data_IF_505430492462
#
_entry.id   IF_505430492462
#
_cell.length_a   1.000
_cell.length_b   1.000
_cell.length_c   1.000
_cell.angle_alpha   90.00
_cell.angle_beta   90.00
_cell.angle_gamma   90.00
#
_symmetry.space_group_name_H-M   'P 1'
#
loop_
_entity.id
_entity.type
_entity.pdbx_description
1 polymer ?
#
# COMPACT_ATOMS: atom_id res chain seq x y z
N UNK A 1 -11.82 14.83 14.30
CA UNK A 1 -12.40 13.41 13.77
C UNK A 1 -11.84 13.11 12.76
N UNK A 2 -11.10 11.82 11.75
CA UNK A 2 -11.29 12.02 10.89
C UNK A 2 -12.24 10.63 10.27
N UNK A 3 -12.83 11.04 9.21
CA UNK A 3 -13.96 9.84 9.13
C UNK A 3 -13.38 8.45 8.69
N UNK A 4 -13.46 7.13 8.98
CA UNK A 4 -13.01 5.86 8.58
C UNK A 4 -13.99 5.59 7.44
N UNK A 5 -13.44 5.61 6.09
CA UNK A 5 -14.48 4.80 5.26
C UNK A 5 -14.48 2.96 5.90
N UNK A 6 -16.05 2.89 4.61
CA UNK A 6 -16.08 1.35 5.48
C UNK A 6 -14.69 0.78 4.71
N UNK A 7 -14.65 -0.55 5.09
CA UNK A 7 -13.54 -1.20 4.62
C UNK A 7 -13.75 -1.93 3.11
N UNK A 8 -14.85 -1.91 2.80
CA UNK A 8 -14.91 -2.37 1.54
C UNK A 8 -14.67 -1.45 -0.04
N UNK A 9 -15.00 0.25 0.82
CA UNK A 9 -14.51 1.20 0.02
C UNK A 9 -13.39 1.66 -0.28
N UNK A 10 -12.56 1.57 1.32
CA UNK A 10 -11.23 1.22 1.44
C UNK A 10 -10.55 0.28 1.06
N UNK A 11 -11.07 -0.60 0.49
CA UNK A 11 -9.81 -1.57 -0.30
C UNK A 11 -9.62 -1.65 -1.63
N UNK A 12 -10.92 -0.98 -2.03
CA UNK A 12 -11.47 -0.80 -3.61
C UNK A 12 -10.37 0.88 -3.68
N UNK A 13 -10.78 1.77 -3.02
CA UNK A 13 -9.65 2.80 -3.32
C UNK A 13 -8.18 1.98 -3.22
N UNK A 14 -7.31 1.38 -2.43
CA UNK A 14 -5.95 1.09 -1.88
C UNK A 14 -6.05 -0.02 -3.36
N UNK A 15 -6.69 -0.58 -3.95
CA UNK A 15 -6.51 -1.47 -5.06
C UNK A 15 -6.34 -0.82 -6.56
N UNK A 16 -7.10 0.67 -6.55
CA UNK A 16 -8.05 1.32 -7.55
C UNK A 16 -6.18 2.42 -7.35
N UNK A 17 -5.83 2.64 -6.46
CA UNK A 17 -4.62 3.51 -6.22
C UNK A 17 -3.17 2.38 -6.52
N UNK A 18 -3.36 1.52 -5.72
CA UNK A 18 -2.03 0.66 -6.39
C UNK A 18 -2.17 0.43 -7.85
N UNK A 19 -3.12 -0.25 -8.52
CA UNK A 19 -2.81 -0.27 -10.36
C UNK A 19 -2.50 1.03 -10.87
N UNK A 20 -3.07 2.25 -10.26
CA UNK A 20 -3.08 3.71 -11.27
C UNK A 20 -1.44 3.94 -11.21
N UNK A 21 -0.81 3.61 -9.67
CA UNK A 21 0.52 3.88 -9.24
C UNK A 21 1.36 2.84 -9.67
N UNK A 22 1.37 1.94 -9.77
CA UNK A 22 1.78 0.60 -10.50
C UNK A 22 2.05 1.00 -11.87
N UNK A 23 1.10 1.19 -12.83
CA UNK A 23 1.26 1.78 -14.25
C UNK A 23 2.37 2.54 -14.40
N UNK A 24 2.47 3.60 -13.39
CA UNK A 24 3.44 5.12 -13.81
C UNK A 24 4.61 4.46 -13.26
N UNK A 25 4.65 3.69 -11.88
CA UNK A 25 6.03 3.15 -11.22
C UNK A 25 6.69 2.26 -12.64
N UNK A 26 5.50 1.53 -13.45
CA UNK A 26 6.24 0.71 -14.44
C UNK A 26 6.68 1.40 -15.41
N UNK A 27 6.55 2.44 -15.74
CA UNK A 27 6.17 3.34 -17.08
C UNK A 27 7.64 4.19 -16.69
N UNK A 28 8.03 4.53 -15.34
CA UNK A 28 8.90 5.38 -14.93
C UNK A 28 10.20 4.63 -14.57
N UNK A 29 9.79 3.85 -14.00
CA UNK A 29 10.81 1.85 -13.51
C UNK A 29 11.38 1.80 -14.94
N UNK A 30 10.92 1.41 -15.89
CA UNK A 30 11.41 0.89 -17.18
C UNK A 30 12.20 2.24 -17.94
N UNK A 31 11.63 3.15 -17.64
CA UNK A 31 12.79 4.34 -19.09
C UNK A 31 14.19 4.43 -18.05
N UNK A 32 13.67 4.14 -16.44
CA UNK A 32 14.74 4.32 -15.68
C UNK A 32 15.95 3.29 -15.86
N UNK A 33 15.64 1.85 -16.54
CA UNK A 33 16.35 0.72 -16.45
C UNK A 33 17.20 0.78 -17.71
N UNK A 34 16.15 1.83 -18.92
CA UNK A 34 16.43 1.30 -20.04
C UNK A 34 18.15 2.49 -20.11
N UNK A 35 17.49 3.80 -19.54
CA UNK A 35 18.45 4.69 -19.25
C UNK A 35 20.12 4.16 -18.81
N UNK A 36 20.06 3.20 -17.69
CA UNK A 36 20.79 3.02 -16.93
C UNK A 36 21.17 2.06 -17.42
N UNK A 37 20.65 0.73 -18.83
CA UNK A 37 21.80 0.53 -19.04
C UNK A 37 22.46 0.81 -20.52
N UNK A 38 21.72 2.13 -21.07
CA UNK A 38 22.79 2.74 -22.02
C UNK A 38 23.67 3.82 -21.68
N UNK A 39 23.47 3.70 -20.43
CA UNK A 39 24.48 4.67 -19.76
C UNK A 39 25.83 3.81 -19.49
N UNK A 40 25.55 3.03 -18.54
CA UNK A 40 26.46 2.38 -17.57
C UNK A 40 26.42 1.05 -18.01
N UNK A 41 25.70 0.74 -19.07
CA UNK A 41 25.55 -0.91 -19.26
C UNK A 41 24.83 -2.44 -18.28
N UNK A 42 24.25 -1.44 -17.50
CA UNK A 42 23.81 -2.43 -16.35
C UNK A 42 22.47 -2.88 -16.85
N UNK A 43 22.76 -4.13 -16.45
CA UNK A 43 21.11 -5.02 -17.22
C UNK A 43 21.16 -5.00 -18.76
N UNK A 44 22.26 -5.04 -19.25
CA UNK A 44 22.92 -5.29 -20.54
C UNK A 44 22.57 -6.92 -20.52
N UNK A 45 21.94 -7.42 -21.77
CA UNK A 45 21.45 -9.03 -22.36
C UNK A 45 22.56 -9.30 -23.01
N UNK A 46 22.80 -10.95 -23.14
CA UNK A 46 23.50 -11.72 -24.07
C UNK A 46 23.17 -11.47 -25.25
N UNK A 47 23.76 -10.32 -25.85
CA UNK A 47 23.62 -9.98 -27.71
C UNK A 47 21.69 -10.15 -28.29
N UNK A 48 22.01 -8.72 -28.95
CA UNK A 48 20.66 -8.81 -30.09
C UNK A 48 20.83 -7.29 -30.27
N UNK A 49 19.29 -6.85 -30.82
CA UNK A 49 18.86 -5.17 -31.17
C UNK A 49 18.27 -4.83 -29.94
N UNK A 50 18.12 -5.54 -28.88
CA UNK A 50 18.00 -5.38 -27.87
C UNK A 50 18.54 -5.17 -26.65
N UNK A 51 19.90 -5.29 -26.66
CA UNK A 51 20.63 -5.23 -25.37
C UNK A 51 19.60 -4.23 -24.16
N UNK A 52 19.43 -3.47 -24.09
CA UNK A 52 18.69 -2.91 -23.13
C UNK A 52 17.26 -3.01 -22.97
N UNK A 53 16.58 -3.70 -23.82
CA UNK A 53 15.37 -4.91 -23.42
C UNK A 53 15.48 -5.41 -22.34
N UNK A 54 16.33 -5.88 -21.48
CA UNK A 54 15.95 -6.65 -20.13
C UNK A 54 16.16 -5.42 -19.56
N UNK A 55 17.11 -4.51 -19.06
CA UNK A 55 17.25 -3.23 -18.18
C UNK A 55 15.49 -2.74 -18.14
N UNK A 56 15.33 -2.22 -18.99
CA UNK A 56 13.64 -1.58 -19.38
C UNK A 56 12.47 -2.64 -18.66
N UNK A 57 12.88 -3.76 -18.96
CA UNK A 57 11.69 -5.04 -18.20
C UNK A 57 12.06 -4.91 -16.83
N UNK A 58 13.10 -5.03 -16.46
CA UNK A 58 13.36 -4.82 -14.84
C UNK A 58 13.12 -3.53 -14.26
N UNK A 59 13.46 -2.71 -14.85
CA UNK A 59 13.57 -1.57 -14.10
C UNK A 59 11.67 -1.41 -14.07
N UNK A 60 10.63 -2.14 -15.18
CA UNK A 60 9.10 -1.84 -15.14
C UNK A 60 8.88 -2.38 -13.91
N UNK A 61 9.35 -4.01 -14.15
CA UNK A 61 9.04 -4.89 -12.63
C UNK A 61 9.15 -3.92 -11.22
N UNK A 62 10.52 -3.64 -11.10
CA UNK A 62 10.61 -3.26 -9.83
C UNK A 62 10.07 -2.11 -9.64
N UNK A 63 10.07 -1.01 -10.64
CA UNK A 63 8.55 0.25 -10.62
C UNK A 63 7.12 -0.24 -10.58
N UNK A 64 6.45 -1.25 -11.27
CA UNK A 64 5.02 -2.11 -10.79
C UNK A 64 5.34 -2.43 -9.09
N UNK A 65 5.95 -3.02 -8.54
CA UNK A 65 6.23 -3.61 -7.36
C UNK A 65 6.00 -2.65 -6.27
N UNK A 66 7.02 -1.46 -6.51
CA UNK A 66 7.20 -0.09 -5.59
C UNK A 66 5.87 0.49 -6.05
N UNK A 67 5.52 0.88 -7.36
CA UNK A 67 4.65 1.45 -7.19
C UNK A 67 3.11 1.32 -6.69
N UNK A 68 2.88 -0.29 -7.11
CA UNK A 68 1.97 -1.02 -6.01
C UNK A 68 1.77 -0.39 -4.79
N UNK A 69 2.91 -1.08 -3.94
CA UNK A 69 2.44 -0.38 -2.73
C UNK A 69 2.77 0.50 -2.15
N UNK A 70 3.28 2.06 -2.83
CA UNK A 70 2.85 3.14 -2.79
C UNK A 70 1.71 3.65 -2.61
N UNK A 71 0.92 2.89 -3.80
CA UNK A 71 -0.55 3.61 -4.10
C UNK A 71 -1.51 2.51 -2.99
N UNK A 72 -1.33 1.05 -2.29
CA UNK A 72 -1.71 0.81 -1.14
C UNK A 72 -1.88 2.22 -0.36
N UNK A 73 -0.42 2.48 -0.01
CA UNK A 73 -0.25 2.94 1.38
C UNK A 73 -1.00 4.85 0.95
N UNK A 74 -0.80 5.57 0.06
CA UNK A 74 -1.62 6.45 -0.01
C UNK A 74 -3.35 6.23 -0.43
N UNK A 75 -3.42 5.48 -1.20
CA UNK A 75 -5.02 5.38 -1.14
C UNK A 75 -5.39 5.19 -0.31
N UNK A 76 -5.27 4.25 0.98
CA UNK A 76 -5.26 3.74 2.40
C UNK A 76 -5.50 4.90 3.14
N UNK A 77 -5.00 6.04 3.00
CA UNK A 77 -4.09 7.42 4.08
C UNK A 77 -5.56 8.16 3.32
N UNK A 78 -5.71 8.17 1.56
CA UNK A 78 -6.97 9.55 1.60
C UNK A 78 -8.10 8.67 2.49
N UNK A 79 -8.60 7.02 2.57
CA UNK A 79 -9.97 6.89 3.18
C UNK A 79 -9.36 7.01 4.67
N UNK A 80 -8.95 7.76 5.46
CA UNK A 80 -8.37 7.76 6.56
C UNK A 80 -7.58 6.81 7.41
N UNK A 81 -7.41 5.53 6.47
CA UNK A 81 -6.29 4.75 7.27
C UNK A 81 -4.79 5.59 7.75
N UNK A 82 -4.36 4.41 8.51
CA UNK A 82 -2.72 5.06 9.28
C UNK A 82 -2.09 3.78 9.36
N UNK A 83 -1.95 3.29 8.10
CA UNK A 83 -1.24 2.31 7.98
C UNK A 83 0.54 3.05 7.30
N UNK A 84 1.86 2.38 7.72
CA UNK A 84 2.66 2.40 7.80
C UNK A 84 3.69 2.30 6.08
N UNK A 85 4.00 3.14 5.59
CA UNK A 85 4.40 3.12 3.85
C UNK A 85 5.65 2.16 4.10
N UNK A 86 6.62 2.13 4.82
CA UNK A 86 7.48 1.03 4.91
C UNK A 86 7.19 -0.48 5.33
N UNK A 87 6.31 -0.43 6.34
CA UNK A 87 5.60 -2.00 6.44
C UNK A 87 4.60 -1.98 4.63
N UNK A 88 4.05 -1.69 4.13
CA UNK A 88 3.52 -2.02 2.81
C UNK A 88 4.70 -2.30 2.14
N UNK A 89 5.44 -1.43 1.93
CA UNK A 89 6.64 -1.92 0.76
C UNK A 89 7.61 -2.97 1.18
N UNK A 90 7.52 -3.34 2.46
CA UNK A 90 8.56 -4.64 2.72
C UNK A 90 7.55 -5.61 2.61
N UNK A 91 6.24 -5.42 2.84
CA UNK A 91 5.44 -6.81 2.75
C UNK A 91 4.99 -7.34 1.36
N UNK A 92 5.17 -6.05 0.25
CA UNK A 92 5.30 -5.98 -1.51
C UNK A 92 6.50 -6.68 -1.21
N UNK A 93 7.59 -5.92 -1.42
CA UNK A 93 9.13 -7.39 -1.54
C UNK A 93 9.04 -8.23 -1.16
N UNK A 94 8.73 -8.09 -0.23
CA UNK A 94 8.92 -10.40 0.54
C UNK A 94 7.92 -10.71 0.01
N UNK A 95 6.56 -10.16 -0.70
CA UNK A 95 5.75 -11.01 -1.32
C UNK A 95 6.29 -11.61 -2.76
N UNK A 96 6.80 -10.34 -3.19
CA UNK A 96 7.98 -10.60 -4.57
C UNK A 96 9.22 -11.91 -4.42
N UNK A 97 9.80 -11.87 -3.45
CA UNK A 97 10.86 -12.52 -3.23
C UNK A 97 10.76 -13.72 -3.09
N UNK A 98 9.36 -14.19 -2.33
CA UNK A 98 9.23 -15.56 -1.70
C UNK A 98 8.24 -16.05 -2.86
N UNK A 99 7.44 -15.41 -3.49
CA UNK A 99 6.78 -15.85 -4.63
C UNK A 99 8.10 -16.41 -5.69
N UNK A 100 8.86 -15.71 -6.01
CA UNK A 100 9.68 -15.87 -7.29
C UNK A 100 10.75 -17.29 -7.16
N UNK A 101 11.24 -16.89 -5.67
CA UNK A 101 11.88 -17.91 -4.70
C UNK A 101 10.74 -19.28 -5.39
N UNK A 102 9.93 -19.48 -4.30
CA UNK A 102 8.88 -20.34 -4.78
C UNK A 102 8.95 -21.09 -6.39
N UNK A 103 8.39 -20.37 -7.08
CA UNK A 103 8.45 -20.41 -8.30
C UNK A 103 9.59 -20.70 -9.23
N UNK A 104 10.95 -20.60 -9.18
CA UNK A 104 12.10 -20.95 -9.65
C UNK A 104 12.34 -22.27 -9.28
N UNK A 105 12.54 -22.73 -7.73
CA UNK A 105 12.39 -23.74 -7.37
C UNK A 105 11.27 -24.95 -7.92
N UNK A 106 10.19 -24.60 -8.11
CA UNK A 106 9.19 -25.62 -8.09
C UNK A 106 8.82 -25.78 -9.61
N UNK A 107 8.81 -24.40 -10.47
CA UNK A 107 8.66 -24.55 -12.09
C UNK A 107 9.52 -23.71 -12.44
N UNK A 108 10.25 -25.13 -13.60
CA UNK A 108 11.44 -24.19 -14.32
C UNK A 108 10.69 -23.66 -15.53
N UNK A 109 9.59 -24.10 -15.76
CA UNK A 109 8.82 -23.28 -16.86
C UNK A 109 8.25 -21.52 -16.45
N UNK A 110 9.18 -20.57 -16.82
CA UNK A 110 9.39 -18.95 -16.36
C UNK A 110 7.87 -18.65 -16.59
N UNK A 111 7.11 -19.46 -17.47
CA UNK A 111 5.42 -18.58 -18.08
C UNK A 111 4.52 -18.17 -17.39
N UNK A 112 4.38 -18.91 -16.12
CA UNK A 112 3.38 -18.39 -14.74
C UNK A 112 3.80 -17.84 -13.95
N UNK A 113 5.19 -17.21 -13.90
CA UNK A 113 5.99 -16.38 -12.73
C UNK A 113 5.52 -15.43 -12.57
N UNK A 114 5.58 -14.17 -13.69
CA UNK A 114 4.99 -12.83 -13.47
C UNK A 114 3.23 -12.80 -12.76
N UNK A 115 2.73 -13.58 -13.08
CA UNK A 115 1.04 -13.42 -12.19
C UNK A 115 1.59 -13.86 -10.88
N UNK A 116 1.84 -15.28 -10.36
CA UNK A 116 1.75 -15.68 -9.04
C UNK A 116 2.81 -14.08 -8.86
N UNK A 117 4.28 -13.19 -8.84
CA UNK A 117 4.93 -12.37 -8.26
C UNK A 117 3.65 -11.68 -8.28
N UNK A 118 3.17 -11.05 -9.02
CA UNK A 118 2.57 -9.39 -8.71
C UNK A 118 1.37 -10.32 -8.09
N UNK A 119 0.52 -11.21 -8.01
CA UNK A 119 -0.34 -12.02 -6.86
C UNK A 119 -0.12 -11.45 -5.80
N UNK A 120 1.53 -11.81 -5.44
CA UNK A 120 2.13 -12.12 -4.32
C UNK A 120 2.64 -10.69 -3.17
N UNK A 121 2.67 -9.76 -4.27
CA UNK A 121 2.83 -8.47 -4.49
C UNK A 121 1.54 -7.95 -3.79
N UNK A 122 0.62 -8.11 -4.37
CA UNK A 122 -0.68 -7.41 -4.08
C UNK A 122 -0.95 -7.65 -2.89
N UNK A 123 -1.00 -9.14 -2.40
CA UNK A 123 -0.88 -9.71 -0.91
C UNK A 123 -0.43 -8.87 0.34
N UNK A 124 1.18 -9.39 -0.17
CA UNK A 124 2.04 -8.73 0.46
C UNK A 124 1.88 -7.25 1.21
N UNK A 125 1.69 -6.05 0.00
CA UNK A 125 0.81 -5.01 0.32
C UNK A 125 0.05 -4.46 0.97
N UNK A 126 -0.74 -5.28 0.98
CA UNK A 126 -2.34 -5.32 1.29
C UNK A 126 -2.12 -5.69 3.43
N UNK A 127 -1.56 -6.60 2.79
CA UNK A 127 -0.98 -7.29 4.40
C UNK A 127 -0.04 -6.60 5.43
N UNK A 128 0.84 -5.86 4.80
CA UNK A 128 1.90 -4.79 5.45
C UNK A 128 1.10 -3.52 6.05
N UNK A 129 0.18 -3.00 4.84
CA UNK A 129 -0.14 -1.97 5.42
C UNK A 129 -1.42 -2.56 6.63
N UNK A 130 -2.70 -3.55 6.28
CA UNK A 130 -2.67 -3.84 7.65
C UNK A 130 -3.07 -4.08 8.90
N UNK A 131 -1.77 -5.25 8.75
CA UNK A 131 -1.31 -5.79 10.17
C UNK A 131 -0.60 -4.54 10.52
N UNK A 132 -0.31 -3.71 10.34
CA UNK A 132 0.26 -2.64 10.77
C UNK A 132 -0.53 -1.39 11.36
N UNK A 133 -1.50 -1.37 10.52
CA UNK A 133 -2.46 0.11 11.07
C UNK A 133 -2.51 0.34 12.62
N UNK A 134 -2.70 1.02 12.77
CA UNK A 134 -2.66 2.06 13.99
C UNK A 134 -3.78 0.98 14.53
N UNK A 135 -4.25 0.52 15.60
CA UNK A 135 -5.56 1.05 16.31
C UNK A 135 -6.28 1.56 16.25
N UNK A 136 -7.82 1.91 15.24
CA UNK A 136 -8.39 3.33 15.69
C UNK A 136 -8.78 3.36 16.52
N UNK A 137 -7.89 5.11 17.41
CA UNK A 137 -8.63 5.34 18.86
C UNK A 137 -10.01 4.47 19.13
N UNK A 138 -10.44 3.29 19.99
CA UNK A 138 -12.12 3.28 20.03
C UNK A 138 -12.62 3.98 20.11
N UNK A 139 -13.70 4.00 19.19
CA UNK A 139 -14.73 4.77 19.19
C UNK A 139 -15.39 4.81 20.51
N UNK A 140 -14.98 6.26 21.50
CA UNK A 140 -15.52 6.46 22.70
C UNK A 140 -16.32 6.77 22.24
N UNK A 141 -17.69 5.95 22.67
CA UNK A 141 -19.20 5.77 21.76
C UNK A 141 -19.41 7.57 22.30
N UNK A 142 -19.28 8.36 21.85
CA UNK A 142 -19.54 9.42 22.26
C UNK A 142 -20.65 9.49 21.12
N UNK A 143 -21.51 8.83 21.56
CA UNK A 143 -23.19 9.18 21.38
C UNK A 143 -22.93 10.85 22.18
N UNK A 144 -23.62 11.71 21.31
CA UNK A 144 -23.77 12.39 21.59
C UNK A 144 -24.28 12.64 23.14
N UNK A 145 -24.01 12.75 24.04
CA UNK A 145 -24.69 12.80 25.56
C UNK A 145 -25.41 14.33 25.73
N UNK A 146 -26.03 14.33 25.73
CA UNK A 146 -26.90 15.54 26.16
C UNK A 146 -26.72 15.35 28.05
N UNK A 147 -26.01 15.49 28.45
CA UNK A 147 -25.79 15.63 29.98
C UNK A 147 -26.98 16.98 30.47
N UNK A 148 -28.09 16.48 31.35
CA UNK A 148 -28.63 17.49 31.94
C UNK A 148 -28.36 18.06 32.89
N UNK A 149 -28.20 19.31 32.84
CA UNK A 149 -27.63 20.37 33.63
C UNK A 149 -28.87 21.22 34.55
N UNK A 150 -28.66 21.15 35.77
CA UNK A 150 -29.56 21.86 36.48
C UNK A 150 -29.11 23.20 36.96
N UNK A 151 -27.50 23.65 36.85
CA UNK A 151 -27.49 25.18 36.78
C UNK A 151 -26.07 25.15 36.18
N UNK A 152 -25.89 26.47 35.53
CA UNK A 152 -24.55 27.07 35.23
C UNK A 152 -24.03 28.54 36.01
N UNK A 153 -22.95 28.42 36.29
CA UNK A 153 -22.19 29.95 36.81
C UNK A 153 -21.54 30.85 35.73
N UNK A 154 -21.35 31.91 36.20
CA UNK A 154 -20.96 33.14 35.77
C UNK A 154 -19.50 32.77 35.47
N UNK A 155 -19.19 31.91 36.36
CA UNK A 155 -17.36 31.49 36.88
C UNK A 155 -17.07 29.71 36.06
N UNK A 156 -17.78 29.39 35.32
CA UNK A 156 -17.59 28.07 34.62
C UNK A 156 -17.72 26.96 35.76
N UNK A 157 -18.84 27.63 37.21
CA UNK A 157 -19.24 26.08 37.89
C UNK A 157 -20.41 25.42 36.98
N UNK A 158 -20.25 24.11 37.13
CA UNK A 158 -21.35 23.57 36.67
C UNK A 158 -21.91 22.40 37.64
N UNK A 159 -23.35 22.23 37.78
CA UNK A 159 -23.90 21.21 38.72
C UNK A 159 -25.16 20.42 38.02
N UNK A 160 -24.65 19.09 37.76
CA UNK A 160 -25.08 17.84 36.72
C UNK A 160 -25.82 17.40 37.68
N UNK A 161 -26.84 16.54 37.60
CA UNK A 161 -27.23 15.44 38.13
C UNK A 161 -26.44 14.15 37.77
N UNK A 162 -25.53 13.55 38.69
CA UNK A 162 -24.76 12.64 38.71
C UNK A 162 -25.33 11.10 38.52
N UNK A 163 -26.18 10.78 37.40
CA UNK A 163 -27.05 9.80 37.38
C UNK A 163 -26.62 9.31 36.08
N UNK A 164 -26.37 8.13 35.19
CA UNK A 164 -26.53 7.35 34.35
C UNK A 164 -27.59 7.42 33.50
N UNK A 165 -28.39 8.30 32.69
CA UNK A 165 -29.50 7.70 32.26
C UNK A 165 -29.14 7.30 30.43
#
# INVERSE_FOLDING_TARGET
MRFRAPLGQRMITEVGAGIVTALAGGAVGGLAGFWLCDRWGVGRGVSGDLECGQGLILGAVLGIVEGYGLGVWWGGEVMGGDGHLLHTLLGANLGAVLSTVVMVAAYPSLTVLPLVVLASVMLGSHLGYELFQRPAPAKVASRPFLQPMVSFSAHGAMLGWGGHF
#
